data_IF_981189305656
#
_entry.id   IF_981189305656
#
_cell.length_a   1.000
_cell.length_b   1.000
_cell.length_c   1.000
_cell.angle_alpha   90.00
_cell.angle_beta   90.00
_cell.angle_gamma   90.00
#
_symmetry.space_group_name_H-M   'P 1'
#
loop_
_entity.id
_entity.type
_entity.pdbx_description
1 polymer ?
#
# COMPACT_ATOMS: atom_id res chain seq x y z
N UNK A 1 -11.58 25.17 -6.54
CA UNK A 1 -10.88 23.67 -6.21
C UNK A 1 -10.58 23.06 -5.33
N UNK A 2 -10.72 21.97 -5.06
CA UNK A 2 -10.92 21.31 -3.70
C UNK A 2 -9.44 21.25 -3.50
N UNK A 3 -8.56 21.49 -2.18
CA UNK A 3 -7.11 21.40 -2.54
C UNK A 3 -7.42 19.82 -1.55
N UNK A 4 -6.24 19.10 -2.52
CA UNK A 4 -5.91 17.77 -1.90
C UNK A 4 -4.65 17.43 -0.62
N UNK A 5 -4.69 17.35 0.27
CA UNK A 5 -3.51 17.48 1.02
C UNK A 5 -3.37 15.92 1.41
N UNK A 6 -2.05 15.54 0.83
CA UNK A 6 -1.41 14.17 0.93
C UNK A 6 0.03 13.91 2.03
N UNK A 7 -0.62 12.86 3.22
CA UNK A 7 0.89 12.64 3.84
C UNK A 7 1.47 11.63 2.86
N UNK A 8 2.14 11.77 1.93
CA UNK A 8 3.38 10.55 1.71
C UNK A 8 3.49 9.68 2.59
N UNK A 9 4.18 9.88 3.29
CA UNK A 9 4.84 9.12 4.63
C UNK A 9 3.56 8.31 5.91
N UNK A 10 2.40 9.33 5.72
CA UNK A 10 1.17 8.10 6.54
C UNK A 10 0.80 6.99 5.45
N UNK A 11 0.90 7.55 3.80
CA UNK A 11 0.38 6.46 3.13
C UNK A 11 1.50 5.15 3.13
N UNK A 12 2.86 5.34 3.05
CA UNK A 12 3.59 4.76 3.10
C UNK A 12 3.98 3.93 4.00
N UNK A 13 3.25 4.43 5.41
CA UNK A 13 3.89 3.35 6.49
C UNK A 13 1.84 2.00 6.34
N UNK A 14 0.57 3.59 5.82
CA UNK A 14 -0.40 2.05 6.03
C UNK A 14 0.53 1.19 4.97
N UNK A 15 0.92 1.36 3.62
CA UNK A 15 1.31 0.41 2.75
C UNK A 15 2.34 -0.48 3.52
N UNK A 16 3.28 -0.08 4.03
CA UNK A 16 3.63 -1.40 4.48
C UNK A 16 3.50 -2.09 5.91
N UNK A 17 2.07 -1.35 6.55
CA UNK A 17 1.69 -1.89 8.19
C UNK A 17 0.50 -3.18 7.41
N UNK A 18 -0.16 -2.57 5.46
CA UNK A 18 -0.65 -3.75 5.39
C UNK A 18 -0.49 -4.98 4.90
N UNK A 19 0.82 -4.30 4.17
CA UNK A 19 1.98 -5.71 3.80
C UNK A 19 2.02 -6.58 4.85
N UNK A 20 2.34 -6.38 5.83
CA UNK A 20 3.04 -6.55 7.34
C UNK A 20 1.95 -7.70 7.66
N UNK A 21 0.10 -7.47 7.65
CA UNK A 21 -0.81 -7.88 8.27
C UNK A 21 -1.33 -8.97 7.08
N UNK A 22 -0.68 -8.69 5.88
CA UNK A 22 -1.17 -9.97 4.58
C UNK A 22 -0.20 -11.13 4.78
N UNK A 23 1.00 -10.66 5.03
CA UNK A 23 2.17 -11.85 5.41
C UNK A 23 1.53 -12.21 6.69
N UNK A 24 1.26 -11.82 8.00
CA UNK A 24 0.63 -12.45 9.20
C UNK A 24 -0.41 -13.56 8.87
N UNK A 25 -1.14 -13.27 7.97
CA UNK A 25 -2.74 -13.74 7.84
C UNK A 25 -1.97 -15.32 6.95
N UNK A 26 -1.09 -15.07 5.62
CA UNK A 26 -0.47 -16.33 4.95
C UNK A 26 -0.19 -17.01 5.65
N UNK A 27 0.79 -16.91 6.83
CA UNK A 27 1.42 -17.62 7.86
C UNK A 27 0.83 -18.69 8.82
N UNK A 28 -0.22 -17.81 9.28
CA UNK A 28 -1.35 -18.42 10.05
C UNK A 28 -2.24 -19.81 9.81
N UNK A 29 -2.07 -20.37 8.61
CA UNK A 29 -3.12 -21.02 7.82
C UNK A 29 -2.43 -22.43 8.57
N UNK A 30 -1.05 -22.86 9.27
CA UNK A 30 -0.71 -24.11 9.76
C UNK A 30 -1.58 -24.42 11.37
N UNK A 31 -2.23 -23.80 11.83
CA UNK A 31 -2.35 -23.67 13.24
C UNK A 31 -3.75 -23.95 13.38
N UNK A 32 -5.00 -24.11 12.18
CA UNK A 32 -5.76 -24.30 12.14
C UNK A 32 -6.35 -25.81 12.39
N UNK A 33 -5.88 -26.64 11.18
CA UNK A 33 -5.85 -28.09 11.12
C UNK A 33 -5.86 -28.95 12.40
N UNK A 34 -4.95 -28.41 13.48
CA UNK A 34 -4.62 -29.04 14.70
C UNK A 34 -5.61 -29.03 15.60
N UNK A 35 -6.73 -28.10 15.57
CA UNK A 35 -7.61 -28.42 16.89
C UNK A 35 -8.53 -29.23 16.97
N UNK A 36 -9.31 -29.82 15.38
CA UNK A 36 -9.87 -30.69 15.41
C UNK A 36 -9.71 -32.14 15.95
N UNK A 37 -8.12 -32.30 15.44
CA UNK A 37 -7.22 -33.51 15.71
C UNK A 37 -7.28 -33.61 17.33
N UNK A 38 -6.71 -32.64 18.12
CA UNK A 38 -6.76 -32.26 19.42
C UNK A 38 -7.66 -32.93 20.19
N UNK A 39 -8.86 -32.77 19.89
CA UNK A 39 -10.51 -32.54 20.60
C UNK A 39 -10.91 -34.10 20.12
N UNK A 40 -10.61 -34.81 18.52
CA UNK A 40 -10.67 -36.26 18.95
C UNK A 40 -11.90 -36.84 19.23
N UNK A 41 -12.55 -38.06 19.58
CA UNK A 41 -13.59 -38.67 19.61
C UNK A 41 -13.90 -39.44 21.01
N UNK A 42 -13.74 -38.12 22.22
CA UNK A 42 -13.94 -38.69 23.59
C UNK A 42 -15.18 -39.39 23.64
N UNK A 43 -15.27 -40.62 24.34
CA UNK A 43 -15.84 -42.18 24.27
C UNK A 43 -17.18 -41.64 22.83
N UNK A 44 -16.51 -41.69 21.82
CA UNK A 44 -17.26 -41.63 20.81
C UNK A 44 -17.92 -40.91 20.37
N UNK A 45 -17.60 -39.80 21.10
CA UNK A 45 -18.48 -38.09 20.76
C UNK A 45 -18.01 -37.38 20.03
N UNK A 46 -18.38 -37.14 18.60
CA UNK A 46 -17.82 -36.47 18.10
C UNK A 46 -18.06 -35.15 17.74
N UNK A 47 -19.14 -34.80 18.26
CA UNK A 47 -19.99 -33.47 17.96
C UNK A 47 -19.03 -32.14 18.33
N UNK A 48 -18.12 -32.66 19.39
CA UNK A 48 -17.29 -31.45 19.28
C UNK A 48 -16.14 -30.84 18.61
N UNK A 49 -15.59 -31.82 17.57
CA UNK A 49 -14.84 -32.42 16.38
C UNK A 49 -15.65 -31.62 15.38
N UNK A 50 -16.98 -32.25 14.90
CA UNK A 50 -17.57 -31.89 14.13
C UNK A 50 -17.63 -30.13 14.09
N UNK A 51 -18.01 -30.08 15.25
CA UNK A 51 -17.75 -28.14 15.24
C UNK A 51 -16.72 -27.66 15.56
N UNK A 52 -15.59 -27.62 15.96
CA UNK A 52 -13.84 -27.51 15.43
C UNK A 52 -13.86 -27.18 13.79
N UNK A 53 -14.08 -28.78 13.30
CA UNK A 53 -13.97 -28.71 11.94
C UNK A 53 -14.92 -27.56 11.20
N UNK A 54 -16.30 -27.55 11.36
CA UNK A 54 -16.94 -26.28 10.60
C UNK A 54 -16.29 -25.11 10.89
N UNK A 55 -16.01 -24.70 12.35
CA UNK A 55 -14.79 -23.38 12.01
C UNK A 55 -13.78 -23.22 11.59
N UNK A 56 -13.08 -24.48 11.21
CA UNK A 56 -11.54 -24.14 11.09
C UNK A 56 -11.96 -23.92 9.41
N UNK A 57 -13.21 -24.74 8.73
CA UNK A 57 -13.30 -24.39 7.07
C UNK A 57 -13.81 -22.89 7.28
N UNK A 58 -14.43 -22.40 8.14
CA UNK A 58 -15.47 -21.29 7.27
C UNK A 58 -14.39 -20.16 7.93
N UNK A 59 -13.36 -20.30 9.34
CA UNK A 59 -12.10 -19.51 9.62
C UNK A 59 -11.34 -19.29 8.11
N UNK A 60 -10.67 -20.38 7.49
CA UNK A 60 -10.39 -20.36 6.44
C UNK A 60 -10.69 -19.59 5.50
N UNK A 61 -11.95 -19.85 4.69
CA UNK A 61 -12.41 -19.01 3.83
C UNK A 61 -12.72 -17.49 4.20
N UNK A 62 -13.08 -17.27 5.25
CA UNK A 62 -13.17 -15.59 5.97
C UNK A 62 -11.80 -15.06 6.23
N UNK A 63 -10.51 -15.71 6.70
CA UNK A 63 -8.97 -15.37 6.66
C UNK A 63 -8.88 -15.20 5.11
N UNK A 64 -8.78 -15.96 3.92
CA UNK A 64 -8.35 -15.83 1.97
C UNK A 64 -9.57 -14.63 1.93
N UNK A 65 -10.23 -14.57 2.32
CA UNK A 65 -11.20 -13.18 1.75
C UNK A 65 -10.69 -12.03 2.49
N UNK A 66 -10.61 -11.88 3.74
CA UNK A 66 -9.61 -11.05 4.29
C UNK A 66 -8.51 -10.44 3.91
N UNK A 67 -7.49 -11.40 3.43
CA UNK A 67 -6.35 -11.35 3.27
C UNK A 67 -6.43 -10.46 2.25
N UNK A 68 -7.59 -10.78 0.72
CA UNK A 68 -7.39 -10.29 -0.18
C UNK A 68 -8.01 -9.50 -0.79
N UNK A 69 -8.89 -8.58 0.56
CA UNK A 69 -9.49 -7.42 1.01
C UNK A 69 -8.53 -6.70 1.17
N UNK A 70 -7.26 -6.58 2.31
CA UNK A 70 -6.20 -6.15 2.57
C UNK A 70 -5.16 -5.93 1.34
N UNK A 71 -5.08 -7.04 0.65
CA UNK A 71 -4.03 -7.00 -0.21
C UNK A 71 -5.03 -5.90 -1.53
N UNK A 72 -5.82 -5.56 -1.94
CA UNK A 72 -6.45 -4.93 -2.62
C UNK A 72 -6.32 -3.40 -1.84
N UNK A 73 -6.81 -3.14 -0.97
CA UNK A 73 -6.50 -1.96 -0.45
C UNK A 73 -5.30 -1.67 -0.26
N UNK A 74 -4.20 -2.27 -0.19
CA UNK A 74 -2.72 -1.98 0.02
C UNK A 74 -1.94 -1.45 -1.61
N UNK A 75 -2.29 -2.76 -2.68
CA UNK A 75 -2.08 -2.46 -4.12
C UNK A 75 -2.48 -1.04 -3.95
N UNK A 76 -4.09 -0.72 -3.69
CA UNK A 76 -4.41 0.80 -4.31
C UNK A 76 -3.74 1.91 -3.21
N UNK A 77 -3.53 2.04 -2.44
CA UNK A 77 -2.39 2.68 -1.33
C UNK A 77 -0.79 2.82 -2.41
N UNK A 78 -0.49 1.71 -2.22
CA UNK A 78 0.40 1.22 -3.40
C UNK A 78 0.98 2.42 -5.02
N UNK A 79 -0.85 2.39 -5.69
CA UNK A 79 -1.19 2.89 -6.69
C UNK A 79 -0.98 4.21 -6.89
N UNK A 80 -1.77 4.53 -5.35
CA UNK A 80 -1.79 6.28 -5.37
C UNK A 80 -0.63 7.05 -4.95
N UNK A 81 0.52 6.46 -4.12
CA UNK A 81 1.62 7.05 -3.80
C UNK A 81 2.66 6.93 -5.23
N UNK A 82 2.76 5.62 -6.10
CA UNK A 82 3.39 5.68 -7.27
C UNK A 82 2.64 7.27 -8.24
N UNK A 83 1.82 7.38 -8.55
CA UNK A 83 0.81 8.39 -9.13
C UNK A 83 1.75 9.53 -8.43
N UNK A 84 1.56 9.91 -7.07
CA UNK A 84 2.03 11.19 -6.75
C UNK A 84 3.65 11.36 -6.83
N UNK A 85 4.75 10.01 -6.86
CA UNK A 85 6.02 10.25 -6.89
C UNK A 85 6.40 10.45 -8.61
N UNK A 86 5.30 9.52 -9.77
CA UNK A 86 5.58 10.44 -10.66
C UNK A 86 5.30 12.01 -11.41
N UNK A 87 3.90 12.24 -10.70
CA UNK A 87 3.62 14.10 -10.80
C UNK A 87 4.71 14.57 -9.70
N UNK A 88 5.15 13.96 -9.06
CA UNK A 88 6.17 15.37 -8.32
C UNK A 88 7.96 15.12 -9.47
N UNK A 89 8.17 13.96 -9.74
CA UNK A 89 8.59 13.52 -10.59
C UNK A 89 8.97 14.68 -12.12
N UNK A 90 7.81 14.53 -12.58
CA UNK A 90 7.35 15.24 -14.36
C UNK A 90 7.54 16.81 -13.81
N UNK A 91 6.64 17.43 -12.91
CA UNK A 91 6.61 18.48 -13.00
C UNK A 91 7.97 19.43 -11.84
N UNK A 92 9.12 18.78 -11.14
CA UNK A 92 10.21 19.02 -11.38
C UNK A 92 10.97 18.55 -12.54
N UNK A 93 10.86 17.68 -13.46
CA UNK A 93 11.41 18.23 -15.02
C UNK A 93 11.22 19.08 -15.69
N UNK A 94 9.75 19.44 -15.42
CA UNK A 94 9.07 20.10 -16.19
C UNK A 94 9.87 21.94 -15.70
N UNK A 95 9.74 22.29 -14.31
CA UNK A 95 10.34 23.37 -13.78
C UNK A 95 11.98 23.27 -14.09
N UNK A 96 13.12 22.35 -14.20
CA UNK A 96 13.86 22.40 -14.53
C UNK A 96 14.41 22.96 -16.07
N UNK A 97 13.39 21.83 -16.77
CA UNK A 97 13.42 22.54 -18.56
C UNK A 97 13.45 24.06 -18.58
N UNK A 98 12.00 24.41 -17.84
CA UNK A 98 12.05 25.63 -18.08
C UNK A 98 12.95 26.82 -17.40
N UNK A 99 13.42 26.53 -16.59
CA UNK A 99 14.41 27.54 -16.19
C UNK A 99 15.81 27.41 -17.26
N UNK A 100 16.12 26.22 -18.07
CA UNK A 100 17.01 26.54 -18.89
C UNK A 100 16.81 27.38 -20.04
N UNK A 101 15.51 27.71 -20.30
CA UNK A 101 15.09 28.22 -21.26
C UNK A 101 15.13 29.68 -21.28
N UNK A 102 15.35 30.51 -20.39
CA UNK A 102 15.50 31.46 -19.58
C UNK A 102 17.04 32.42 -20.33
N UNK A 103 16.21 33.21 -21.40
CA UNK A 103 17.75 34.18 -22.22
C UNK A 103 18.57 34.47 -21.39
N UNK A 104 19.87 34.42 -21.54
CA UNK A 104 20.65 35.18 -20.80
C UNK A 104 20.63 37.04 -20.90
N UNK A 105 19.76 37.70 -20.39
CA UNK A 105 19.73 39.17 -20.19
C UNK A 105 21.12 39.78 -20.98
N UNK A 106 21.16 40.74 -22.47
CA UNK A 106 21.94 40.90 -22.85
C UNK A 106 22.73 42.31 -22.07
N UNK A 107 24.18 42.23 -21.31
CA UNK A 107 24.90 43.46 -20.93
C UNK A 107 24.74 44.37 -21.75
N UNK A 108 24.18 45.70 -20.99
CA UNK A 108 23.90 47.07 -21.40
C UNK A 108 25.60 47.27 -21.62
N UNK A 109 26.06 47.02 -22.21
CA UNK A 109 27.53 48.00 -22.90
C UNK A 109 27.06 49.42 -23.11
N UNK A 110 28.05 50.09 -23.41
CA UNK A 110 28.19 51.53 -22.08
C UNK A 110 27.37 52.56 -23.71
N UNK A 111 27.34 53.59 -22.56
CA UNK A 111 26.60 55.22 -23.69
C UNK A 111 27.49 55.61 -24.81
N UNK A 112 27.05 56.16 -25.99
CA UNK A 112 27.98 56.91 -26.31
C UNK A 112 27.68 58.62 -26.05
N UNK A 113 28.96 59.06 -25.70
CA UNK A 113 29.28 60.49 -25.34
C UNK A 113 29.04 61.26 -26.84
N UNK A 114 27.96 61.91 -26.40
CA UNK A 114 27.68 62.99 -27.95
C UNK A 114 28.83 64.21 -27.54
N UNK A 115 28.95 64.71 -28.85
CA UNK A 115 29.92 65.57 -28.88
C UNK A 115 28.77 67.38 -28.54
#
# INVERSE_FOLDING_TARGET
MPDVYIDIGELEKVHSQLGEIVTEFENATSNSETLEADIGDPFGRGRLREKAQEFEERWDDKRDELKEGLDKIRTHVGDVLENFKSLDTEIATDIEASKAQTPAQPSSGPSPTRV
#
